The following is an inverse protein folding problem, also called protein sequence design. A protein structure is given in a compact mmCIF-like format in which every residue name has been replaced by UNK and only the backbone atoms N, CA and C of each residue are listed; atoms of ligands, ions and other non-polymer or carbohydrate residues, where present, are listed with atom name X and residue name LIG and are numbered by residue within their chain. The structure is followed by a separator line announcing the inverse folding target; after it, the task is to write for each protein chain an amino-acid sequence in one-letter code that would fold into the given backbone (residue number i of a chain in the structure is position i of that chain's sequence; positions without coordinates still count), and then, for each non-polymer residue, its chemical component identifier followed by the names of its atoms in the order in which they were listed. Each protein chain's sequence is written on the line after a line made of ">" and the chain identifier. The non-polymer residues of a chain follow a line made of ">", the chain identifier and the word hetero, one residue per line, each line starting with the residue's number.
data_IF_039463930188
#
_entry.id   IF_039463930188
#
_cell.length_a   1.000
_cell.length_b   1.000
_cell.length_c   1.000
_cell.angle_alpha   90.00
_cell.angle_beta   90.00
_cell.angle_gamma   90.00
#
_symmetry.space_group_name_H-M   'P 1'
#
loop_
_entity.id
_entity.type
_entity.pdbx_description
1 polymer ?
#
# COMPACT_ATOMS: atom_id res chain seq x y z
N UNK A 1 6.57 2.70 2.19
CA UNK A 1 7.70 2.96 3.22
C UNK A 1 7.27 1.77 4.17
N UNK A 2 5.96 1.64 5.15
CA UNK A 2 5.34 0.50 5.98
C UNK A 2 5.63 -0.71 5.37
N UNK A 3 5.41 -1.04 4.55
CA UNK A 3 5.50 -2.21 3.49
C UNK A 3 6.89 -2.83 3.31
N UNK A 4 7.72 -1.77 2.97
CA UNK A 4 9.13 -1.76 2.63
C UNK A 4 10.16 -2.51 3.69
N UNK A 5 9.60 -1.67 4.89
CA UNK A 5 10.17 -1.57 6.14
C UNK A 5 9.87 -3.31 6.75
N UNK A 6 8.68 -3.64 6.27
CA UNK A 6 8.07 -4.95 7.23
C UNK A 6 8.57 -6.35 6.29
N UNK A 7 8.70 -5.88 5.05
CA UNK A 7 9.55 -6.60 4.24
C UNK A 7 10.83 -6.75 4.18
N UNK A 8 11.59 -5.98 4.06
CA UNK A 8 13.23 -5.88 3.93
C UNK A 8 13.80 -6.13 5.54
N UNK A 9 12.99 -6.23 6.35
CA UNK A 9 13.37 -6.45 7.90
C UNK A 9 14.51 -4.95 8.36
N UNK A 10 14.42 -3.68 7.87
CA UNK A 10 15.04 -2.35 7.95
C UNK A 10 14.01 -1.66 8.80
N UNK A 11 14.06 -1.06 9.75
CA UNK A 11 13.78 -0.04 10.99
C UNK A 11 13.47 0.79 10.24
N UNK A 12 12.13 1.27 10.36
CA UNK A 12 10.88 2.38 9.59
C UNK A 12 11.53 3.74 9.78
N UNK A 13 12.27 4.02 10.70
CA UNK A 13 13.33 5.07 10.82
C UNK A 13 14.08 5.35 10.43
N UNK A 14 14.95 4.57 9.92
CA UNK A 14 16.40 4.31 9.34
C UNK A 14 15.95 4.60 7.69
N UNK A 15 14.92 4.20 7.31
CA UNK A 15 14.62 4.20 6.02
C UNK A 15 14.12 5.66 5.89
N UNK A 16 13.31 6.24 6.88
CA UNK A 16 12.44 7.50 6.64
C UNK A 16 13.76 8.75 6.89
N UNK A 17 15.11 8.40 7.67
CA UNK A 17 15.93 9.20 7.49
C UNK A 17 17.33 8.72 7.12
N UNK A 18 17.24 8.27 5.55
CA UNK A 18 18.09 7.28 5.07
C UNK A 18 19.25 7.05 6.04
N UNK A 19 19.22 6.73 6.91
CA UNK A 19 20.34 6.28 7.97
C UNK A 19 20.37 4.37 8.32
N UNK A 20 20.96 4.39 6.75
CA UNK A 20 20.93 2.48 6.36
C UNK A 20 22.40 2.81 6.32
N UNK A 21 22.94 0.82 6.75
CA UNK A 21 24.13 0.60 6.60
C UNK A 21 23.92 0.00 5.08
N UNK A 22 25.12 -0.51 4.39
CA UNK A 22 25.44 -0.93 3.37
C UNK A 22 24.23 -1.85 3.24
N UNK A 23 24.26 -3.34 4.31
CA UNK A 23 23.18 -4.35 4.55
C UNK A 23 22.01 -4.30 4.19
N UNK A 24 21.62 -3.07 4.78
CA UNK A 24 20.18 -2.60 4.74
C UNK A 24 19.80 -2.05 3.56
N UNK A 25 20.78 -1.25 3.13
CA UNK A 25 20.37 -0.99 1.52
C UNK A 25 20.54 -1.78 0.80
N UNK A 26 21.08 -3.25 0.51
CA UNK A 26 21.00 -3.94 -0.29
C UNK A 26 19.77 -5.11 -0.31
N UNK A 27 19.47 -5.36 0.96
CA UNK A 27 18.22 -5.79 1.45
C UNK A 27 17.02 -4.87 1.08
N UNK A 28 16.72 -3.61 1.23
CA UNK A 28 15.95 -3.16 0.51
C UNK A 28 16.08 -2.82 -1.05
N UNK A 29 16.78 -2.90 -1.82
CA UNK A 29 17.11 -2.73 -3.23
C UNK A 29 16.05 -4.43 -4.09
N UNK A 30 16.73 -5.50 -3.23
CA UNK A 30 16.20 -6.27 -3.16
C UNK A 30 14.81 -6.77 -3.23
N UNK A 31 14.03 -6.37 -2.21
CA UNK A 31 12.66 -6.49 -2.14
C UNK A 31 11.96 -5.54 -2.64
N UNK A 32 12.55 -4.47 -3.24
CA UNK A 32 11.72 -3.51 -3.83
C UNK A 32 11.20 -3.79 -5.00
N UNK A 33 11.70 -4.84 -5.68
CA UNK A 33 11.46 -5.67 -6.64
C UNK A 33 10.16 -6.64 -6.73
N UNK A 34 10.09 -6.84 -5.78
CA UNK A 34 9.49 -8.05 -5.27
C UNK A 34 7.95 -7.44 -5.25
N UNK A 35 8.05 -6.08 -4.19
CA UNK A 35 6.67 -5.17 -3.70
C UNK A 35 6.05 -4.72 -4.56
N UNK A 36 7.17 -4.57 -5.90
CA UNK A 36 6.75 -3.47 -6.91
C UNK A 36 5.67 -4.32 -8.24
N UNK A 37 6.45 -5.48 -7.90
CA UNK A 37 5.03 -6.35 -9.11
C UNK A 37 4.09 -7.12 -8.09
N UNK A 38 3.91 -7.07 -7.02
CA UNK A 38 2.65 -7.11 -6.34
C UNK A 38 1.59 -6.94 -6.68
N UNK A 39 0.80 -8.02 -6.66
CA UNK A 39 -1.17 -7.42 -7.48
C UNK A 39 -1.59 -6.52 -5.90
N UNK A 40 -0.63 -5.78 -5.36
CA UNK A 40 -1.42 -4.63 -5.11
C UNK A 40 -1.94 -3.00 -5.70
N UNK A 41 -3.02 -2.76 -4.90
CA UNK A 41 -3.79 -1.50 -5.72
C UNK A 41 -3.92 -0.77 -4.42
N UNK A 42 -3.09 0.69 -4.62
CA UNK A 42 -3.34 1.62 -3.49
C UNK A 42 -4.15 3.12 -3.74
N UNK A 43 -4.87 3.47 -3.61
CA UNK A 43 -5.58 4.00 -3.60
C UNK A 43 -5.72 4.88 -2.27
N UNK A 44 -5.14 6.62 -2.41
CA UNK A 44 -4.96 7.37 -1.33
C UNK A 44 -6.03 8.66 -1.78
N UNK A 45 -6.98 8.58 -2.54
CA UNK A 45 -7.93 9.46 -2.50
C UNK A 45 -8.51 9.78 -1.09
N UNK A 46 -8.81 10.90 -0.63
CA UNK A 46 -9.32 11.34 0.84
C UNK A 46 -10.89 11.59 0.26
N UNK A 47 -11.60 11.21 1.57
CA UNK A 47 -12.87 11.37 1.30
C UNK A 47 -13.79 10.54 0.88
N UNK A 48 -13.17 9.59 0.68
CA UNK A 48 -14.05 8.67 -0.50
C UNK A 48 -15.32 8.11 0.49
N UNK A 49 -16.46 8.00 -0.44
CA UNK A 49 -17.72 7.08 -0.05
C UNK A 49 -17.78 6.02 -0.35
N UNK A 50 -18.68 5.24 -0.05
CA UNK A 50 -18.91 3.59 0.30
C UNK A 50 -19.55 3.34 -1.59
N UNK A 51 -20.17 4.08 -2.02
CA UNK A 51 -20.55 3.85 -3.48
C UNK A 51 -19.19 3.96 -3.96
N UNK A 52 -18.44 4.75 -4.36
CA UNK A 52 -17.07 5.38 -5.13
C UNK A 52 -16.11 3.75 -4.83
N UNK A 53 -15.81 3.93 -3.54
CA UNK A 53 -15.10 2.94 -3.30
C UNK A 53 -15.40 1.16 -3.77
N UNK A 54 -16.84 0.84 -3.68
CA UNK A 54 -17.78 -0.41 -4.37
C UNK A 54 -16.93 -0.22 -5.64
N UNK A 55 -17.56 1.03 -6.61
CA UNK A 55 -17.16 1.06 -7.62
C UNK A 55 -15.56 0.92 -8.61
N UNK A 56 -14.82 0.91 -7.59
CA UNK A 56 -13.53 1.41 -8.18
C UNK A 56 -13.09 -0.29 -7.95
N UNK A 57 -13.76 -0.84 -6.60
CA UNK A 57 -13.31 -2.39 -6.29
C UNK A 57 -14.00 -3.52 -7.31
N UNK A 58 -14.91 -2.98 -8.22
CA UNK A 58 -15.70 -3.80 -8.97
C UNK A 58 -14.90 -3.67 -10.17
N UNK A 59 -14.48 -2.65 -10.52
CA UNK A 59 -13.43 -2.43 -11.99
C UNK A 59 -11.95 -2.90 -11.77
N UNK A 60 -11.59 -3.22 -10.25
CA UNK A 60 -10.78 -3.73 -9.88
C UNK A 60 -10.85 -5.40 -9.96
N UNK A 61 -12.18 -5.40 -9.81
CA UNK A 61 -12.29 -7.63 -9.64
C UNK A 61 -12.59 -7.64 -10.66
N UNK A 62 -12.99 -6.94 -12.32
CA UNK A 62 -13.32 -7.58 -13.22
C UNK A 62 -11.66 -7.37 -13.61
N UNK A 63 -11.12 -6.65 -13.99
CA UNK A 63 -9.46 -6.88 -14.51
C UNK A 63 -8.73 -7.35 -13.87
N UNK A 64 -8.48 -7.53 -12.60
CA UNK A 64 -7.16 -8.21 -11.85
C UNK A 64 -7.68 -9.20 -10.77
N UNK A 65 -9.07 -9.81 -11.11
CA UNK A 65 -9.73 -10.68 -10.08
C UNK A 65 -9.45 -10.42 -8.65
N UNK A 66 -9.25 -9.15 -8.19
CA UNK A 66 -9.58 -8.90 -6.76
C UNK A 66 -10.41 -9.98 -5.50
N UNK A 67 -9.14 -9.94 -4.71
CA UNK A 67 -9.84 -10.88 -3.88
C UNK A 67 -9.82 -10.55 -2.27
N UNK A 68 -9.19 -9.47 -2.16
CA UNK A 68 -8.92 -8.73 -1.01
C UNK A 68 -9.07 -6.89 -0.68
N UNK A 69 -10.07 -5.99 -0.06
CA UNK A 69 -9.87 -4.95 0.21
C UNK A 69 -9.92 -4.42 1.68
N UNK A 70 -8.87 -3.74 1.94
CA UNK A 70 -8.63 -3.40 3.41
C UNK A 70 -9.29 -1.79 3.35
N UNK A 71 -9.49 -1.04 3.92
CA UNK A 71 -9.80 0.15 4.41
C UNK A 71 -9.03 0.80 5.68
N UNK A 72 -8.15 1.65 5.41
CA UNK A 72 -7.80 2.22 6.68
C UNK A 72 -8.38 3.91 6.27
N UNK A 73 -8.98 4.67 7.68
CA UNK A 73 -9.87 3.88 8.07
C UNK A 73 -11.44 4.25 8.16
N UNK A 74 -12.39 4.00 8.58
CA UNK A 74 -13.73 3.67 8.02
C UNK A 74 -14.52 5.28 8.35
N UNK A 75 -13.67 5.92 9.89
CA UNK A 75 -14.31 7.22 10.05
C UNK A 75 -13.70 8.00 9.31
N UNK A 76 -12.71 7.88 8.17
CA UNK A 76 -12.53 9.01 7.04
C UNK A 76 -12.99 8.88 5.60
N UNK A 77 -14.44 8.07 5.68
CA UNK A 77 -15.12 7.82 4.74
C UNK A 77 -16.13 8.97 4.89
N UNK A 78 -16.96 9.65 3.73
CA UNK A 78 -17.86 10.64 3.59
C UNK A 78 -19.18 9.63 3.61
N UNK A 79 -20.16 10.07 4.46
CA UNK A 79 -21.63 10.06 4.13
C UNK A 79 -21.71 10.57 2.98
N UNK A 80 -22.17 10.02 1.27
CA UNK A 80 -22.76 10.99 0.26
C UNK A 80 -23.72 11.54 0.80
N UNK A 81 -24.23 13.20 0.31
CA UNK A 81 -25.17 13.28 0.68
C UNK A 81 -26.30 12.61 -0.40
#
# INVERSE_FOLDING_TARGET
>A
MRMLSAEARVALNNIRSGALSDEEWSRLARRMGEINEAPLFIDDSPNLSMMEIRAKARRLKQRHDLKLVVIDYLQLMTSGK
#
